data_IF_506861190725
#
_entry.id   IF_506861190725
#
_cell.length_a   1.000
_cell.length_b   1.000
_cell.length_c   1.000
_cell.angle_alpha   90.00
_cell.angle_beta   90.00
_cell.angle_gamma   90.00
#
_symmetry.space_group_name_H-M   'P 1'
#
loop_
_entity.id
_entity.type
_entity.pdbx_description
1 polymer ?
#
# COMPACT_ATOMS: atom_id res chain seq x y z
N UNK A 1 13.27 -0.60 1.09
CA UNK A 1 11.87 0.19 1.14
C UNK A 1 11.30 -1.64 1.17
N UNK A 2 10.53 -0.83 2.49
CA UNK A 2 9.10 -2.20 2.98
C UNK A 2 7.85 -1.68 2.12
N UNK A 3 7.17 -3.14 1.88
CA UNK A 3 5.77 -2.82 0.89
C UNK A 3 4.58 -3.45 1.70
N UNK A 4 3.64 -2.93 1.38
CA UNK A 4 2.32 -3.81 2.11
C UNK A 4 1.73 -4.23 0.96
N UNK A 5 0.26 -5.06 1.10
CA UNK A 5 -0.33 -5.75 -0.08
C UNK A 5 -1.74 -5.02 0.77
N UNK A 6 -2.40 -4.03 -0.84
CA UNK A 6 -3.92 -4.06 -0.54
C UNK A 6 -5.18 -4.03 -1.65
N UNK A 7 -5.62 -4.26 -1.73
CA UNK A 7 -7.06 -4.50 -2.73
C UNK A 7 -7.36 -2.81 -3.09
N UNK A 8 -7.40 -2.68 -4.31
CA UNK A 8 -8.21 -1.39 -5.18
C UNK A 8 -9.71 -1.69 -4.95
N UNK A 9 -9.97 -0.55 -4.23
CA UNK A 9 -11.76 -0.55 -4.05
C UNK A 9 -12.36 0.47 -4.62
N UNK A 10 -11.81 1.86 -4.80
CA UNK A 10 -12.39 2.79 -5.46
C UNK A 10 -11.63 4.20 -5.67
N UNK A 11 -11.91 4.93 -6.52
CA UNK A 11 -11.15 6.25 -6.81
C UNK A 11 -12.55 7.53 -5.71
N UNK A 12 -11.75 8.83 -5.56
CA UNK A 12 -12.10 9.83 -4.54
C UNK A 12 -11.90 11.12 -5.03
N UNK A 13 -12.20 11.88 -4.37
CA UNK A 13 -11.46 13.53 -4.45
C UNK A 13 -11.56 14.05 -2.90
N UNK A 14 -10.26 14.37 -2.69
CA UNK A 14 -9.90 14.97 -1.04
C UNK A 14 -9.72 16.34 -1.99
N UNK A 15 -10.58 17.64 -0.79
CA UNK A 15 -10.05 18.49 -0.94
C UNK A 15 -9.53 19.25 0.40
N UNK A 16 -8.44 20.40 0.07
CA UNK A 16 -7.73 20.63 1.17
C UNK A 16 -8.07 21.82 1.50
N UNK A 17 -7.35 22.09 2.66
CA UNK A 17 -7.50 23.81 3.19
C UNK A 17 -7.48 24.80 2.60
N UNK A 18 -6.49 24.97 1.34
CA UNK A 18 -7.14 26.18 0.71
C UNK A 18 -8.35 25.89 -0.52
N UNK A 19 -8.72 24.83 -0.60
CA UNK A 19 -10.21 24.33 -1.49
C UNK A 19 -9.34 23.55 -2.85
N UNK A 20 -8.60 23.44 -2.98
CA UNK A 20 -7.85 22.78 -3.88
C UNK A 20 -8.32 21.40 -4.06
N UNK A 21 -8.87 20.68 -4.90
CA UNK A 21 -8.93 19.18 -5.40
C UNK A 21 -7.82 18.50 -5.94
N UNK A 22 -7.86 16.98 -5.25
CA UNK A 22 -7.10 16.36 -4.93
C UNK A 22 -7.70 14.75 -5.51
N UNK A 23 -7.29 14.18 -6.49
CA UNK A 23 -8.05 12.97 -7.19
C UNK A 23 -7.17 11.88 -6.01
N UNK A 24 -7.93 10.98 -5.95
CA UNK A 24 -7.55 9.57 -4.60
C UNK A 24 -7.67 8.46 -5.19
N UNK A 25 -6.84 7.59 -4.93
CA UNK A 25 -7.82 6.14 -4.68
C UNK A 25 -7.58 5.33 -3.07
N UNK A 26 -8.68 5.00 -2.84
CA UNK A 26 -8.90 4.24 -1.62
C UNK A 26 -8.39 2.59 -1.43
N UNK A 27 -7.25 2.41 -1.18
CA UNK A 27 -6.65 1.17 -1.00
C UNK A 27 -7.29 0.28 0.41
N UNK A 28 -8.25 -0.82 0.35
CA UNK A 28 -8.26 -1.34 0.84
C UNK A 28 -7.28 -2.21 1.56
N UNK A 29 -7.06 -2.10 3.06
CA UNK A 29 -5.70 -2.91 3.45
C UNK A 29 -5.21 -3.46 4.83
N UNK A 30 -5.35 -4.62 4.85
CA UNK A 30 -5.45 -5.72 5.95
C UNK A 30 -4.43 -6.26 6.50
N UNK A 31 -3.76 -6.42 7.81
CA UNK A 31 -2.59 -6.86 8.71
C UNK A 31 -2.15 -7.77 7.82
N UNK A 32 -0.86 -8.18 6.89
CA UNK A 32 -0.31 -9.28 6.09
C UNK A 32 0.32 -9.91 7.06
N UNK A 33 0.39 -11.11 6.84
CA UNK A 33 1.44 -11.85 7.74
C UNK A 33 2.20 -12.12 6.87
N UNK A 34 3.88 -12.01 7.53
CA UNK A 34 4.90 -12.72 7.18
C UNK A 34 5.25 -14.28 6.96
N UNK A 35 4.61 -14.80 5.36
CA UNK A 35 4.96 -16.35 5.53
C UNK A 35 6.97 -16.99 5.15
N UNK A 36 7.36 -16.21 4.99
CA UNK A 36 8.84 -16.44 4.50
C UNK A 36 9.90 -15.56 5.09
N UNK A 37 10.89 -15.38 5.24
CA UNK A 37 12.12 -14.24 5.42
C UNK A 37 12.90 -14.87 4.52
N UNK A 38 13.75 -14.94 3.77
CA UNK A 38 14.71 -14.97 2.51
C UNK A 38 15.83 -14.33 2.75
N UNK A 39 17.07 -15.30 2.33
CA UNK A 39 18.33 -14.92 2.86
C UNK A 39 19.68 -15.15 1.82
N UNK A 40 20.43 -14.47 1.65
CA UNK A 40 21.42 -14.88 0.72
C UNK A 40 22.29 -15.87 0.67
N UNK A 41 22.28 -16.60 2.11
CA UNK A 41 22.75 -17.65 2.78
C UNK A 41 21.61 -19.00 1.87
N UNK A 42 20.64 -18.54 2.22
CA UNK A 42 19.78 -20.08 1.96
C UNK A 42 18.78 -19.92 0.57
N UNK A 43 18.82 -18.40 -0.33
CA UNK A 43 17.66 -18.53 -0.92
C UNK A 43 18.77 -17.75 -2.46
N UNK A 44 20.36 -17.08 -2.12
CA UNK A 44 20.56 -16.52 -3.32
C UNK A 44 20.27 -15.25 -3.43
N UNK A 45 19.59 -14.39 -2.71
CA UNK A 45 19.05 -13.60 -2.78
C UNK A 45 18.42 -12.89 -0.77
#
# INVERSE_FOLDING_TARGET
>A
MKFILGTKDRMTQVFDADGTCHPATILKVAPATVVRIKSVATDGY
#
